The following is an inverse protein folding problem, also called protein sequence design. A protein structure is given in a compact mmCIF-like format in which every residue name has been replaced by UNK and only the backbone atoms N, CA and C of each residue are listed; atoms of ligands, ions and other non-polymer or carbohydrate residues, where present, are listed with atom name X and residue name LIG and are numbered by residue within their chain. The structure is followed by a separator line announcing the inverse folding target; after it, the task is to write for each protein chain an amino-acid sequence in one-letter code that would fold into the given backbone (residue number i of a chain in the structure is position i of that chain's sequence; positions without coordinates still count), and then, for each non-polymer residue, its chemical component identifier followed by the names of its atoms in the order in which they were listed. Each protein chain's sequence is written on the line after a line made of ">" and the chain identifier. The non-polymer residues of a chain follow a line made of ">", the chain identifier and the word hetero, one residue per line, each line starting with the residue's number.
data_IF_806848944533
#
_entry.id   IF_806848944533
#
_cell.length_a   1.000
_cell.length_b   1.000
_cell.length_c   1.000
_cell.angle_alpha   90.00
_cell.angle_beta   90.00
_cell.angle_gamma   90.00
#
_symmetry.space_group_name_H-M   'P 1'
#
loop_
_entity.id
_entity.type
_entity.pdbx_description
1 polymer ?
#
# COMPACT_ATOMS: atom_id res chain seq x y z
N UNK A 1 -2.72 42.85 4.36
CA UNK A 1 -1.74 42.38 4.59
C UNK A 1 -1.91 41.56 6.25
N UNK A 2 -2.19 42.10 6.86
CA UNK A 2 -2.58 41.18 8.28
C UNK A 2 -3.38 40.52 8.48
N UNK A 3 -3.98 40.52 8.00
CA UNK A 3 -5.30 39.29 7.87
C UNK A 3 -4.91 38.11 7.67
N UNK A 4 -3.61 37.85 6.45
CA UNK A 4 -3.25 36.92 5.86
C UNK A 4 -2.33 36.63 6.92
N UNK A 5 -1.64 37.29 7.55
CA UNK A 5 -0.03 36.92 9.02
C UNK A 5 -0.65 36.58 9.96
N UNK A 6 -2.55 37.19 10.59
CA UNK A 6 -3.19 36.33 11.71
C UNK A 6 -3.35 35.12 11.29
N UNK A 7 -3.58 35.00 9.75
CA UNK A 7 -3.76 33.22 9.64
C UNK A 7 -2.94 32.64 9.59
N UNK A 8 -1.72 33.22 8.73
CA UNK A 8 -0.35 32.26 8.41
C UNK A 8 0.05 32.42 10.30
N UNK A 9 -0.23 33.30 11.44
CA UNK A 9 0.30 32.35 12.63
C UNK A 9 -0.40 32.09 13.65
N UNK A 10 -1.99 31.80 13.23
CA UNK A 10 -3.14 30.42 13.50
C UNK A 10 -2.39 29.58 13.18
N UNK A 11 -2.09 29.25 11.75
CA UNK A 11 -1.54 28.17 11.30
C UNK A 11 -0.47 27.53 11.90
N UNK A 12 0.70 28.67 12.40
CA UNK A 12 1.54 28.09 12.84
C UNK A 12 1.31 27.96 14.50
N UNK A 13 0.72 28.61 15.16
CA UNK A 13 0.41 28.13 16.63
C UNK A 13 -0.31 26.28 16.31
N UNK A 14 -1.45 25.76 15.40
CA UNK A 14 -2.56 25.10 15.57
C UNK A 14 -1.60 23.91 14.62
N UNK A 15 0.03 23.82 14.14
CA UNK A 15 0.57 23.07 13.77
C UNK A 15 0.01 21.49 14.16
N UNK A 16 -0.22 21.52 14.80
CA UNK A 16 -1.18 19.64 15.05
C UNK A 16 -2.74 19.44 13.84
N UNK A 17 -2.89 20.81 13.81
CA UNK A 17 -4.85 21.01 13.09
C UNK A 17 -3.97 20.43 12.02
N UNK A 18 -2.89 21.59 11.34
CA UNK A 18 -2.74 21.69 10.04
C UNK A 18 -2.30 20.12 9.68
N UNK A 19 -0.98 19.33 10.41
CA UNK A 19 -0.77 18.28 10.10
C UNK A 19 -1.96 17.31 9.96
N UNK A 20 -2.36 17.31 10.62
CA UNK A 20 -3.68 16.19 10.69
C UNK A 20 -4.39 16.96 9.34
N UNK A 21 -4.94 17.88 9.19
CA UNK A 21 -5.37 18.05 7.39
C UNK A 21 -5.04 17.52 6.94
N UNK A 22 -3.36 17.73 6.83
CA UNK A 22 -2.88 17.00 5.48
C UNK A 22 -2.58 15.92 5.33
N UNK A 23 -2.75 15.25 6.27
CA UNK A 23 -3.36 13.74 6.93
C UNK A 23 -4.05 12.71 6.38
N UNK A 24 -5.77 14.06 6.38
CA UNK A 24 -6.74 13.76 5.93
C UNK A 24 -6.85 13.78 4.56
N UNK A 25 -6.30 14.93 4.01
CA UNK A 25 -6.26 15.02 2.47
C UNK A 25 -5.27 14.21 1.47
N UNK A 26 -4.15 13.48 2.32
CA UNK A 26 -3.44 12.88 1.28
C UNK A 26 -3.79 11.44 1.76
N UNK A 27 -5.19 10.85 2.23
CA UNK A 27 -5.71 9.73 2.74
C UNK A 27 -6.86 9.50 1.38
N UNK A 28 -7.79 10.92 1.60
CA UNK A 28 -8.56 11.37 0.27
C UNK A 28 -8.05 11.03 -0.86
N UNK A 29 -6.97 11.68 -0.75
CA UNK A 29 -5.67 11.76 -2.51
C UNK A 29 -5.52 9.76 -2.84
N UNK A 30 -5.18 9.72 -1.84
CA UNK A 30 -4.56 7.71 -2.23
C UNK A 30 -6.29 7.05 -2.69
N UNK A 31 -7.19 7.34 -1.90
CA UNK A 31 -8.58 7.06 -2.37
C UNK A 31 -8.75 7.09 -4.05
N UNK A 32 -8.71 8.63 -4.36
CA UNK A 32 -9.30 9.01 -5.57
C UNK A 32 -7.66 8.09 -6.56
N UNK A 33 -6.38 8.09 -6.24
CA UNK A 33 -5.53 7.64 -6.87
C UNK A 33 -5.91 5.67 -7.35
N UNK A 34 -5.87 5.30 -5.88
CA UNK A 34 -6.34 3.75 -6.11
C UNK A 34 -7.45 3.43 -6.80
N UNK A 35 -8.65 4.33 -6.84
CA UNK A 35 -10.05 4.03 -7.56
C UNK A 35 -9.47 4.32 -9.38
N UNK A 36 -8.42 5.52 -9.38
CA UNK A 36 -8.26 5.44 -10.79
C UNK A 36 -6.94 4.68 -11.64
N UNK A 37 -6.48 3.67 -10.97
CA UNK A 37 -5.52 3.04 -11.34
C UNK A 37 -5.58 1.49 -11.84
N UNK A 38 -5.69 1.56 -13.09
CA UNK A 38 -6.20 0.48 -13.94
C UNK A 38 -5.16 -0.65 -13.80
N UNK A 39 -5.91 -1.63 -12.99
CA UNK A 39 -4.48 -2.85 -12.46
C UNK A 39 -4.77 -4.24 -13.74
N UNK A 40 -3.72 -4.41 -14.38
CA UNK A 40 -3.71 -4.83 -15.57
C UNK A 40 -2.74 -5.82 -14.92
N UNK A 41 -2.76 -7.32 -14.67
CA UNK A 41 -1.46 -7.99 -14.53
C UNK A 41 -1.21 -9.09 -15.71
N UNK A 42 0.12 -9.09 -15.64
CA UNK A 42 0.54 -9.74 -16.70
C UNK A 42 0.37 -11.01 -17.11
N UNK A 43 0.08 -11.56 -15.99
CA UNK A 43 -0.52 -13.14 -16.27
C UNK A 43 0.82 -14.60 -17.21
N UNK A 44 1.98 -13.83 -16.15
CA UNK A 44 3.04 -14.81 -16.79
C UNK A 44 3.63 -15.33 -15.06
N UNK A 45 4.15 -16.57 -15.32
CA UNK A 45 4.08 -17.52 -13.70
C UNK A 45 5.35 -16.68 -13.00
N UNK A 46 6.17 -16.01 -13.70
CA UNK A 46 7.07 -15.50 -13.18
C UNK A 46 7.52 -14.11 -12.67
N UNK A 47 6.44 -13.55 -13.19
CA UNK A 47 6.02 -11.69 -12.91
C UNK A 47 4.89 -11.45 -11.96
N UNK A 48 4.22 -12.61 -12.44
CA UNK A 48 2.82 -12.16 -11.31
C UNK A 48 2.96 -11.79 -9.95
N UNK A 49 3.83 -12.77 -9.21
CA UNK A 49 4.57 -12.37 -7.66
C UNK A 49 5.23 -10.91 -7.68
N UNK A 50 5.98 -10.67 -8.69
CA UNK A 50 6.80 -9.61 -8.62
C UNK A 50 5.76 -8.23 -8.74
N UNK A 51 4.46 -8.10 -9.89
CA UNK A 51 3.88 -7.23 -10.46
C UNK A 51 2.67 -6.97 -9.07
N UNK A 52 2.25 -8.03 -8.52
CA UNK A 52 1.07 -7.75 -7.40
C UNK A 52 1.98 -7.45 -6.25
N UNK A 53 2.55 -7.66 -6.03
CA UNK A 53 3.41 -7.59 -4.37
C UNK A 53 4.47 -5.76 -4.80
N UNK A 54 4.66 -5.39 -5.80
CA UNK A 54 5.05 -4.48 -6.65
C UNK A 54 4.39 -3.60 -6.23
N UNK A 55 3.10 -3.60 -6.82
CA UNK A 55 1.81 -2.34 -6.47
C UNK A 55 1.16 -2.56 -5.56
N UNK A 56 1.13 -3.60 -4.46
CA UNK A 56 0.58 -3.26 -3.00
C UNK A 56 1.90 -2.87 -1.95
N UNK A 57 3.01 -2.59 -2.71
CA UNK A 57 4.10 -2.38 -1.50
C UNK A 57 4.55 -1.05 -2.09
N UNK A 58 4.77 -0.52 -3.89
CA UNK A 58 5.79 0.32 -4.03
C UNK A 58 4.78 1.54 -3.53
N UNK A 59 3.75 1.74 -4.36
CA UNK A 59 3.12 3.09 -3.55
C UNK A 59 2.97 3.23 -2.12
N UNK A 60 2.46 2.51 -1.19
CA UNK A 60 2.73 3.06 -0.29
C UNK A 60 3.91 3.30 0.18
N UNK A 61 4.92 2.96 0.22
CA UNK A 61 6.44 3.18 -0.01
C UNK A 61 6.71 4.47 -0.05
N UNK A 62 6.24 4.61 -1.51
CA UNK A 62 6.42 6.27 -1.98
C UNK A 62 5.41 7.27 -1.03
N UNK A 63 4.28 7.01 -0.76
CA UNK A 63 3.17 7.91 -0.16
C UNK A 63 4.42 7.83 1.56
N UNK A 64 4.70 7.25 1.77
CA UNK A 64 5.09 7.23 2.97
C UNK A 64 6.19 7.74 2.96
N UNK A 65 6.84 8.10 2.24
CA UNK A 65 8.50 8.90 2.11
C UNK A 65 7.45 10.06 1.91
N UNK A 66 6.63 10.03 1.05
CA UNK A 66 6.20 11.57 0.60
C UNK A 66 5.17 12.54 2.29
N UNK A 67 4.87 11.57 2.79
CA UNK A 67 4.57 12.09 4.14
C UNK A 67 5.58 11.99 5.41
N UNK A 68 6.36 11.67 5.19
CA UNK A 68 7.66 12.29 5.55
C UNK A 68 8.52 13.57 6.05
N UNK A 69 8.20 14.07 4.42
CA UNK A 69 9.04 14.97 3.48
C UNK A 69 8.19 15.92 3.51
N UNK A 70 6.76 16.09 3.81
CA UNK A 70 5.63 16.97 3.77
C UNK A 70 5.00 17.49 5.12
N UNK A 71 6.00 16.39 5.88
CA UNK A 71 5.61 16.61 7.60
C UNK A 71 7.42 17.65 8.34
N UNK A 72 6.68 18.75 8.56
CA UNK A 72 7.83 19.78 8.82
C UNK A 72 8.64 19.33 10.40
N UNK A 73 8.16 18.52 11.07
CA UNK A 73 8.82 17.70 12.40
C UNK A 73 9.86 17.10 11.68
N UNK A 74 9.43 16.50 10.97
CA UNK A 74 10.83 15.16 10.38
C UNK A 74 12.09 15.88 10.29
N UNK A 75 12.15 17.24 9.74
CA UNK A 75 13.40 17.94 9.37
C UNK A 75 13.95 18.44 10.48
N UNK A 76 13.07 18.82 11.65
CA UNK A 76 13.72 18.92 12.89
C UNK A 76 13.91 18.09 14.07
N UNK A 77 13.49 16.84 13.55
CA UNK A 77 13.66 15.47 14.23
C UNK A 77 15.45 15.15 13.37
N UNK A 78 15.47 15.04 12.28
CA UNK A 78 16.78 15.21 11.77
C UNK A 78 17.83 15.72 12.29
N UNK A 79 17.71 17.18 12.33
CA UNK A 79 18.62 18.20 12.71
C UNK A 79 18.76 17.37 14.18
N UNK A 80 18.31 17.73 15.16
CA UNK A 80 17.89 16.80 16.33
C UNK A 80 18.76 15.90 16.88
N UNK A 81 18.77 14.76 15.75
CA UNK A 81 19.30 13.37 16.02
C UNK A 81 20.55 13.42 15.62
N UNK A 82 20.91 14.28 14.50
CA UNK A 82 22.47 15.16 14.09
C UNK A 82 23.58 15.67 14.77
N UNK A 83 22.60 16.48 15.94
CA UNK A 83 24.16 16.52 16.94
C UNK A 83 24.63 15.53 17.84
N UNK A 84 25.35 15.88 18.69
CA UNK A 84 26.25 14.85 19.33
C UNK A 84 25.60 14.75 20.51
N UNK A 85 25.92 13.55 20.87
CA UNK A 85 25.34 13.53 22.53
C UNK A 85 26.01 14.26 23.48
N UNK A 86 25.14 15.00 24.16
CA UNK A 86 25.30 16.45 25.13
C UNK A 86 25.15 17.74 24.48
N UNK A 87 24.74 17.39 23.63
CA UNK A 87 24.63 19.05 22.48
C UNK A 87 23.19 18.88 21.66
N UNK A 88 22.24 17.92 22.26
CA UNK A 88 21.03 18.40 22.00
C UNK A 88 20.14 19.10 22.78
N UNK A 89 19.28 19.79 22.02
CA UNK A 89 18.31 20.69 22.33
C UNK A 89 17.31 20.17 23.24
N UNK A 90 16.43 19.09 22.62
CA UNK A 90 15.46 18.37 23.37
C UNK A 90 15.86 17.45 24.12
N UNK A 91 15.13 17.05 25.02
CA UNK A 91 15.46 15.49 25.84
C UNK A 91 15.29 14.39 25.01
N UNK A 92 15.79 13.31 25.15
CA UNK A 92 15.95 12.15 24.45
C UNK A 92 14.22 11.62 24.52
N UNK A 93 13.22 11.55 25.32
CA UNK A 93 11.94 11.58 25.37
C UNK A 93 11.27 12.47 24.52
N UNK A 94 11.04 13.42 24.14
CA UNK A 94 10.95 14.34 23.69
C UNK A 94 11.19 13.80 22.12
N UNK A 95 12.42 13.61 21.90
CA UNK A 95 12.61 12.86 20.50
C UNK A 95 12.23 11.98 20.12
N UNK A 96 11.94 10.86 20.73
CA UNK A 96 11.36 9.34 20.81
C UNK A 96 9.52 10.32 20.48
N UNK A 97 8.96 10.57 21.22
CA UNK A 97 7.81 11.16 21.12
C UNK A 97 7.53 12.01 19.76
N UNK A 98 8.31 12.54 19.55
CA UNK A 98 7.91 13.28 18.04
C UNK A 98 8.61 12.29 16.56
N UNK A 99 9.33 11.62 16.76
CA UNK A 99 9.63 9.95 15.89
C UNK A 99 8.05 9.22 15.91
N UNK A 100 7.78 9.03 17.12
CA UNK A 100 6.46 8.15 16.81
C UNK A 100 5.13 9.20 16.57
N UNK A 101 4.82 10.42 16.69
CA UNK A 101 4.42 11.32 15.98
C UNK A 101 4.28 11.42 14.96
N UNK A 102 5.18 11.82 14.09
CA UNK A 102 5.90 11.72 12.80
C UNK A 102 5.46 10.84 11.85
N UNK A 103 5.81 9.57 12.34
CA UNK A 103 5.94 8.14 11.99
C UNK A 103 4.08 7.45 11.56
N UNK A 104 3.28 7.99 12.78
CA UNK A 104 2.04 7.68 12.59
C UNK A 104 1.01 8.63 11.72
N UNK A 105 1.89 9.87 11.67
CA UNK A 105 0.78 10.48 10.56
C UNK A 105 1.26 10.21 9.09
N UNK A 106 2.48 10.05 8.98
CA UNK A 106 3.11 9.61 7.75
C UNK A 106 2.67 8.21 7.18
N UNK A 107 2.16 7.42 8.61
CA UNK A 107 1.44 6.19 7.74
C UNK A 107 -0.05 5.98 7.50
N UNK A 108 -0.46 6.87 7.58
CA UNK A 108 -1.91 6.93 7.79
C UNK A 108 -2.42 6.65 6.27
N UNK A 109 -1.53 7.40 5.30
CA UNK A 109 -1.85 7.29 3.67
C UNK A 109 -1.59 6.02 2.99
N UNK A 110 -0.64 5.52 3.15
CA UNK A 110 0.05 3.82 3.25
C UNK A 110 -0.87 3.00 3.86
N UNK A 111 -1.19 3.05 5.03
CA UNK A 111 -2.37 1.93 5.31
C UNK A 111 -3.61 2.02 5.14
N UNK A 112 -4.32 3.41 4.19
CA UNK A 112 -5.37 3.15 3.45
C UNK A 112 -5.03 2.66 2.05
N UNK A 113 -4.34 3.10 1.11
CA UNK A 113 -3.74 2.29 -0.11
C UNK A 113 -4.03 0.54 0.46
N UNK A 114 -2.85 0.49 1.63
CA UNK A 114 -2.51 -1.20 1.25
C UNK A 114 -4.30 -1.75 1.88
N UNK A 115 -5.24 -1.27 2.63
CA UNK A 115 -6.58 -1.64 2.96
C UNK A 115 -6.96 -1.92 1.55
N UNK A 116 -7.55 -1.11 0.74
CA UNK A 116 -7.97 -0.34 -0.76
C UNK A 116 -7.43 -1.97 -1.15
N UNK A 117 -6.44 -2.16 -1.09
CA UNK A 117 -5.62 -3.06 -2.38
C UNK A 117 -6.16 -4.71 -2.03
N UNK A 118 -5.86 -4.68 -0.55
CA UNK A 118 -6.23 -5.58 -0.05
C UNK A 118 -7.87 -6.17 0.00
N UNK A 119 -8.84 -4.99 -0.10
CA UNK A 119 -10.24 -5.55 -0.29
C UNK A 119 -10.60 -5.65 -1.72
N UNK A 120 -9.96 -5.04 -2.25
CA UNK A 120 -9.81 -5.10 -4.09
C UNK A 120 -9.44 -6.67 -4.52
N UNK A 121 -8.61 -6.87 -4.01
CA UNK A 121 -7.88 -8.52 -3.94
C UNK A 121 -7.36 -9.15 -4.97
N UNK A 122 -7.40 -7.75 -6.22
CA UNK A 122 -6.89 -7.55 -7.38
C UNK A 122 -4.99 -7.81 -7.50
N UNK A 123 -4.54 -7.42 -6.65
CA UNK A 123 -2.95 -7.64 -6.26
C UNK A 123 -2.69 -8.80 -5.74
N UNK A 124 -3.32 -9.04 -4.69
CA UNK A 124 -3.26 -10.36 -3.88
C UNK A 124 -3.37 -11.92 -4.89
N UNK A 125 -4.34 -11.95 -5.72
CA UNK A 125 -4.95 -12.38 -6.54
C UNK A 125 -3.70 -12.55 -7.65
N UNK A 126 -3.15 -11.66 -8.26
CA UNK A 126 -2.54 -11.83 -9.02
C UNK A 126 -0.87 -12.34 -8.59
N UNK A 127 -0.49 -11.70 -7.37
CA UNK A 127 0.53 -12.17 -6.44
C UNK A 127 0.70 -13.93 -6.44
N UNK A 128 -0.35 -14.16 -5.85
CA UNK A 128 -0.27 -15.69 -5.53
C UNK A 128 -0.95 -16.91 -6.19
N UNK A 129 -1.96 -16.40 -6.97
CA UNK A 129 -2.74 -17.79 -8.04
C UNK A 129 -1.30 -18.59 -8.14
N UNK A 130 -0.44 -18.42 -8.70
CA UNK A 130 0.61 -19.58 -9.11
C UNK A 130 1.21 -20.38 -8.49
N UNK A 131 0.91 -19.72 -6.54
CA UNK A 131 1.56 -20.34 -5.77
C UNK A 131 0.75 -21.24 -4.59
N UNK A 132 -0.87 -21.59 -5.29
CA UNK A 132 -2.07 -22.02 -4.69
C UNK A 132 -1.82 -23.74 -4.61
N UNK A 133 -2.14 -23.94 -3.86
CA UNK A 133 -1.84 -25.70 -3.93
C UNK A 133 -2.83 -26.47 -4.52
N UNK A 134 -2.89 -27.09 -5.82
CA UNK A 134 -3.65 -27.50 -6.70
C UNK A 134 -4.75 -28.45 -5.80
N UNK A 135 -3.85 -29.49 -5.08
CA UNK A 135 -5.09 -30.69 -4.33
C UNK A 135 -5.90 -30.10 -3.89
N UNK A 136 -6.32 -28.51 -3.42
CA UNK A 136 -7.50 -28.24 -3.09
C UNK A 136 -8.53 -28.04 -4.29
N UNK A 137 -8.69 -28.05 -5.17
CA UNK A 137 -9.51 -27.79 -6.73
C UNK A 137 -9.43 -29.03 -6.81
N UNK A 138 -10.46 -30.19 -7.41
CA UNK A 138 -10.68 -31.35 -8.17
C UNK A 138 -10.49 -30.94 -9.75
N UNK A 139 -10.83 -29.92 -9.91
CA UNK A 139 -10.63 -29.70 -11.46
C UNK A 139 -9.35 -29.45 -11.92
N UNK A 140 -8.33 -29.90 -11.26
CA UNK A 140 -6.80 -30.10 -11.54
C UNK A 140 -6.24 -31.47 -11.60
N UNK A 141 -7.27 -32.32 -10.76
CA UNK A 141 -6.62 -33.63 -10.92
C UNK A 141 -6.35 -34.11 -12.18
N UNK A 142 -7.05 -33.88 -13.44
CA UNK A 142 -6.44 -34.23 -15.34
C UNK A 142 -5.77 -33.15 -15.53
N UNK A 143 -5.05 -32.36 -15.16
CA UNK A 143 -4.35 -31.66 -15.80
C UNK A 143 -2.58 -31.89 -14.92
N UNK A 144 -1.44 -32.42 -16.14
CA UNK A 144 -0.50 -32.43 -15.67
C UNK A 144 0.41 -31.10 -14.82
N UNK A 145 1.61 -31.08 -13.87
CA UNK A 145 1.86 -29.98 -12.94
C UNK A 145 2.50 -28.72 -14.07
N UNK A 146 2.49 -28.75 -15.38
CA UNK A 146 2.49 -27.81 -16.21
C UNK A 146 1.47 -27.11 -16.62
N UNK A 147 0.91 -27.82 -17.19
CA UNK A 147 -0.39 -27.20 -16.82
C UNK A 147 -1.15 -26.67 -16.07
N UNK A 148 -0.96 -27.09 -14.84
CA UNK A 148 -1.48 -26.46 -13.60
C UNK A 148 -0.94 -25.04 -13.53
N UNK A 149 0.29 -25.04 -13.31
CA UNK A 149 1.28 -23.57 -13.60
C UNK A 149 0.69 -22.86 -14.41
N UNK A 150 0.42 -22.81 -15.76
CA UNK A 150 0.11 -22.14 -16.80
C UNK A 150 -0.97 -21.51 -16.60
N UNK A 151 -2.15 -22.75 -16.01
CA UNK A 151 -3.94 -21.99 -15.42
C UNK A 151 -3.58 -21.25 -14.96
N UNK A 152 -3.12 -21.52 -13.34
CA UNK A 152 -2.97 -20.99 -12.05
C UNK A 152 -2.16 -19.22 -12.39
N UNK A 153 -1.51 -19.28 -13.49
CA UNK A 153 -0.75 -18.34 -13.92
C UNK A 153 -1.62 -17.35 -14.81
N UNK A 154 -2.67 -17.67 -15.31
CA UNK A 154 -3.56 -17.08 -16.07
C UNK A 154 -5.18 -17.03 -15.69
N UNK A 155 -5.30 -17.37 -13.94
CA UNK A 155 -6.10 -17.02 -13.42
C UNK A 155 -6.50 -15.44 -12.98
N UNK A 156 -5.91 -14.67 -13.50
CA UNK A 156 -6.02 -13.31 -12.94
C UNK A 156 -6.70 -12.92 -14.09
N UNK A 157 -6.34 -12.97 -15.21
CA UNK A 157 -6.40 -12.93 -16.65
C UNK A 157 -8.02 -13.38 -17.27
N UNK A 158 -9.24 -12.67 -16.85
CA UNK A 158 -10.66 -13.31 -17.15
C UNK A 158 -10.70 -13.34 -18.69
N UNK A 159 -10.18 -12.93 -19.53
CA UNK A 159 -10.16 -12.68 -20.82
C UNK A 159 -9.43 -14.16 -21.73
N UNK A 160 -8.70 -14.42 -20.53
CA UNK A 160 -7.61 -15.78 -21.42
C UNK A 160 -8.36 -16.96 -21.67
N UNK A 161 -8.59 -17.45 -23.14
CA UNK A 161 -9.85 -18.53 -23.72
C UNK A 161 -9.43 -19.58 -22.91
N UNK A 162 -7.93 -20.19 -21.89
CA UNK A 162 -7.73 -21.50 -21.28
C UNK A 162 -8.43 -21.01 -20.00
N UNK A 163 -9.10 -20.31 -19.37
CA UNK A 163 -9.66 -19.62 -18.20
C UNK A 163 -10.96 -19.34 -18.20
N UNK A 164 -11.48 -18.53 -19.35
CA UNK A 164 -12.80 -17.91 -19.59
C UNK A 164 -13.76 -18.02 -18.72
N UNK A 165 -13.72 -19.70 -18.77
CA UNK A 165 -15.29 -20.65 -18.73
C UNK A 165 -15.19 -21.68 -18.01
N UNK A 166 -13.82 -21.27 -17.07
CA UNK A 166 -13.67 -22.32 -16.13
C UNK A 166 -14.18 -22.23 -14.70
N UNK A 167 -14.53 -23.14 -13.93
CA UNK A 167 -15.34 -23.40 -12.62
C UNK A 167 -14.67 -23.16 -11.70
N UNK A 168 -12.93 -23.58 -11.79
CA UNK A 168 -11.70 -23.79 -11.04
C UNK A 168 -11.14 -22.63 -11.14
N UNK A 169 -11.67 -21.70 -12.10
CA UNK A 169 -10.64 -20.02 -12.28
C UNK A 169 -11.72 -19.27 -10.92
N UNK A 170 -13.14 -19.54 -10.95
CA UNK A 170 -13.61 -18.90 -10.47
C UNK A 170 -13.47 -18.81 -8.88
N UNK A 171 -13.45 -20.34 -8.31
CA UNK A 171 -12.75 -21.01 -6.77
C UNK A 171 -11.31 -20.40 -6.74
N UNK A 172 -10.44 -20.41 -7.15
CA UNK A 172 -9.49 -20.24 -6.86
C UNK A 172 -9.32 -18.77 -6.70
N UNK A 173 -9.65 -17.52 -7.80
CA UNK A 173 -9.69 -16.28 -7.59
C UNK A 173 -10.75 -16.27 -6.31
N UNK A 174 -11.88 -16.51 -6.10
CA UNK A 174 -12.54 -16.24 -4.48
C UNK A 174 -12.03 -16.99 -3.69
N UNK A 175 -11.33 -17.92 -3.43
CA UNK A 175 -10.72 -18.37 -2.78
C UNK A 175 -9.62 -17.50 -2.05
N UNK A 176 -8.74 -16.89 -3.25
CA UNK A 176 -7.22 -15.93 -2.89
C UNK A 176 -8.20 -14.57 -2.52
N UNK A 177 -9.46 -14.20 -2.94
CA UNK A 177 -10.08 -12.76 -2.68
C UNK A 177 -10.56 -13.00 -0.89
N UNK A 178 -11.04 -13.65 -0.68
CA UNK A 178 -11.39 -14.39 0.49
C UNK A 178 -10.22 -14.34 1.84
N UNK A 179 -9.12 -14.97 1.24
CA UNK A 179 -7.80 -14.70 2.03
C UNK A 179 -6.84 -13.17 2.31
N UNK A 180 -7.60 -12.13 1.05
CA UNK A 180 -6.65 -11.01 0.81
C UNK A 180 -7.62 -10.43 1.62
N UNK A 181 -9.14 -10.92 2.44
CA UNK A 181 -10.28 -9.81 2.59
C UNK A 181 -10.43 -10.00 4.06
#
# INVERSE_FOLDING_TARGET
>A
MDKFRMLFQHFQSSSESVMNGICLLLAAVTIKLYSSFDFNCPCLARYNALYGLGLLLAPPLALFLCGLLANRQSVVMVEEWRRPSGHRRKDPGIIRYMCFSVLQRALAAPLVWILLALLDGKCFVCAFSSSVDPEKFLDFANMTPSQVQLFLAKVPCKEDELVRDSSARKAVSRYLRCLSQ
#
